data_IF_443880171439
#
_entry.id   IF_443880171439
#
_cell.length_a   1.000
_cell.length_b   1.000
_cell.length_c   1.000
_cell.angle_alpha   90.00
_cell.angle_beta   90.00
_cell.angle_gamma   90.00
#
_symmetry.space_group_name_H-M   'P 1'
#
loop_
_entity.id
_entity.type
_entity.pdbx_description
1 polymer ?
#
# COMPACT_ATOMS: atom_id res chain seq x y z
N UNK A 1 12.45 -52.77 -7.42
CA UNK A 1 12.47 -52.11 -8.01
C UNK A 1 10.74 -50.97 -7.57
N UNK A 2 9.97 -52.01 -6.72
CA UNK A 2 8.66 -51.24 -6.71
C UNK A 2 9.28 -50.15 -5.26
N UNK A 3 10.02 -50.20 -4.44
CA UNK A 3 10.46 -49.13 -3.71
C UNK A 3 10.94 -47.65 -4.01
N UNK A 4 11.73 -48.09 -5.36
CA UNK A 4 12.17 -46.24 -6.04
C UNK A 4 10.88 -46.15 -6.64
N UNK A 5 9.99 -46.37 -6.83
CA UNK A 5 8.70 -45.58 -7.59
C UNK A 5 7.87 -45.35 -6.72
N UNK A 6 7.51 -45.56 -5.27
CA UNK A 6 7.25 -44.51 -3.66
C UNK A 6 8.19 -43.45 -3.72
N UNK A 7 9.57 -43.10 -3.66
CA UNK A 7 10.46 -42.37 -3.47
C UNK A 7 9.83 -41.32 -4.55
N UNK A 8 9.45 -41.57 -5.76
CA UNK A 8 9.62 -40.82 -6.89
C UNK A 8 8.47 -40.21 -6.73
N UNK A 9 6.84 -40.46 -6.34
CA UNK A 9 5.66 -40.34 -5.92
C UNK A 9 6.10 -39.39 -5.16
N UNK A 10 6.94 -39.81 -4.14
CA UNK A 10 6.56 -38.90 -2.82
C UNK A 10 7.38 -36.69 -2.91
N UNK A 11 8.25 -37.29 -4.01
CA UNK A 11 8.78 -35.88 -4.46
C UNK A 11 7.96 -34.96 -5.22
N UNK A 12 7.14 -35.59 -6.49
CA UNK A 12 6.82 -34.99 -7.18
C UNK A 12 5.15 -34.44 -6.27
N UNK A 13 4.79 -35.13 -5.32
CA UNK A 13 3.93 -34.21 -4.51
C UNK A 13 4.30 -33.22 -3.86
N UNK A 14 6.11 -32.86 -3.40
CA UNK A 14 5.98 -32.03 -2.51
C UNK A 14 6.34 -30.19 -3.36
N UNK A 15 6.81 -30.79 -4.67
CA UNK A 15 6.76 -29.67 -5.63
C UNK A 15 5.41 -28.90 -6.35
N UNK A 16 4.38 -29.24 -5.84
CA UNK A 16 2.92 -28.58 -6.74
C UNK A 16 2.43 -28.30 -5.39
N UNK A 17 2.80 -27.85 -4.28
CA UNK A 17 2.53 -27.42 -2.96
C UNK A 17 2.82 -25.85 -3.08
N UNK A 18 3.78 -25.19 -3.80
CA UNK A 18 4.42 -24.02 -3.44
C UNK A 18 4.41 -23.04 -4.96
N UNK A 19 3.03 -23.55 -5.79
CA UNK A 19 2.97 -22.20 -6.78
C UNK A 19 1.04 -21.41 -6.63
N UNK A 20 1.01 -21.38 -5.86
CA UNK A 20 -0.20 -21.03 -5.78
C UNK A 20 -0.50 -19.77 -4.78
N UNK A 21 0.11 -18.53 -4.64
CA UNK A 21 -0.77 -17.23 -4.28
C UNK A 21 0.43 -15.75 -4.35
N UNK A 22 1.43 -16.20 -5.57
CA UNK A 22 1.96 -14.98 -5.68
C UNK A 22 1.28 -13.60 -6.65
N UNK A 23 0.77 -13.96 -7.39
CA UNK A 23 0.35 -12.86 -8.70
C UNK A 23 -1.29 -12.36 -7.87
N UNK A 24 -1.72 -12.76 -7.27
CA UNK A 24 -2.93 -11.59 -6.27
C UNK A 24 -2.68 -10.50 -5.67
N UNK A 25 -1.64 -10.92 -4.86
CA UNK A 25 -1.88 -10.29 -3.35
C UNK A 25 -1.29 -8.99 -3.49
N UNK A 26 -0.85 -8.24 -4.50
CA UNK A 26 -0.10 -6.95 -4.57
C UNK A 26 -0.73 -6.27 -6.08
N UNK A 27 -1.82 -6.85 -6.63
CA UNK A 27 -2.72 -6.07 -7.77
C UNK A 27 -2.95 -5.09 -7.54
N UNK A 28 -3.70 -4.56 -6.56
CA UNK A 28 -3.81 -3.62 -6.48
C UNK A 28 -2.60 -2.53 -6.28
N UNK A 29 -1.64 -2.29 -5.63
CA UNK A 29 -0.29 -1.92 -6.08
C UNK A 29 0.30 -1.55 -7.61
N UNK A 30 -0.64 -2.07 -8.86
CA UNK A 30 -0.11 -1.90 -10.20
C UNK A 30 -1.43 -1.02 -10.93
N UNK A 31 -2.82 -0.61 -9.91
CA UNK A 31 -3.58 -0.25 -10.32
C UNK A 31 -3.99 1.62 -9.86
N UNK A 32 -4.61 2.27 -10.56
CA UNK A 32 -4.67 3.57 -10.07
C UNK A 32 -5.89 3.39 -9.05
N UNK A 33 -6.16 3.96 -8.11
CA UNK A 33 -7.17 3.87 -6.88
C UNK A 33 -7.90 5.34 -6.47
N UNK A 34 -8.92 5.05 -5.57
CA UNK A 34 -8.92 6.11 -4.82
C UNK A 34 -9.06 5.26 -3.34
N UNK A 35 -8.44 5.66 -2.44
CA UNK A 35 -9.00 5.38 -1.35
C UNK A 35 -9.32 6.47 -0.31
N UNK A 36 -9.77 6.02 0.97
CA UNK A 36 -10.41 7.09 1.95
C UNK A 36 -9.54 6.01 3.15
N UNK A 37 -8.99 7.01 3.78
CA UNK A 37 -8.15 6.57 5.25
C UNK A 37 -8.06 7.19 6.33
N UNK A 38 -8.09 6.83 7.23
CA UNK A 38 -8.48 7.29 8.55
C UNK A 38 -6.74 7.36 10.15
N UNK A 39 -6.24 8.54 9.83
CA UNK A 39 -4.69 8.04 10.14
C UNK A 39 -5.27 8.53 12.07
N UNK A 40 -4.20 7.82 12.83
CA UNK A 40 -3.85 7.75 14.06
C UNK A 40 -5.28 8.43 14.65
N UNK A 41 -6.64 7.67 14.39
CA UNK A 41 -7.66 7.74 14.27
C UNK A 41 -8.15 9.19 14.57
N UNK A 42 -6.99 10.25 14.11
CA UNK A 42 -7.44 11.86 13.92
C UNK A 42 -7.79 12.55 12.56
N UNK A 43 -7.16 12.04 11.80
CA UNK A 43 -7.54 12.43 9.93
C UNK A 43 -8.02 11.78 8.90
N UNK A 44 -8.99 12.44 8.57
CA UNK A 44 -9.77 11.59 7.63
C UNK A 44 -9.10 11.91 6.42
N UNK A 45 -8.50 11.30 5.41
CA UNK A 45 -7.74 11.44 4.10
C UNK A 45 -8.02 10.85 2.90
N UNK A 46 -8.40 11.48 1.88
CA UNK A 46 -8.47 10.61 0.43
C UNK A 46 -7.07 10.35 -0.04
N UNK A 47 -6.90 9.44 -0.34
CA UNK A 47 -5.20 9.05 -1.18
C UNK A 47 -5.83 8.65 -2.25
N UNK A 48 -5.14 9.11 -3.62
CA UNK A 48 -5.40 8.94 -5.03
C UNK A 48 -4.73 8.78 -5.83
N UNK A 49 -4.25 7.71 -6.12
CA UNK A 49 -2.73 7.18 -6.75
C UNK A 49 -2.96 7.05 -8.53
N UNK A 50 -2.58 7.69 -9.12
CA UNK A 50 -2.46 7.43 -10.70
C UNK A 50 -1.16 7.46 -11.32
N UNK A 51 -1.05 6.40 -12.03
CA UNK A 51 0.72 5.80 -12.23
C UNK A 51 1.37 5.92 -10.75
N UNK A 52 1.98 7.07 -11.09
CA UNK A 52 2.86 7.16 -10.18
C UNK A 52 3.00 8.38 -9.57
N UNK A 53 2.26 9.22 -9.99
CA UNK A 53 1.66 10.41 -8.81
C UNK A 53 0.84 10.18 -7.79
N UNK A 54 0.46 10.54 -6.81
CA UNK A 54 0.03 10.20 -5.60
C UNK A 54 -0.65 11.70 -4.93
N UNK A 55 -1.85 11.84 -4.64
CA UNK A 55 -2.16 13.27 -4.05
C UNK A 55 -3.30 12.76 -2.98
N UNK A 56 -2.66 13.36 -1.74
CA UNK A 56 -3.20 13.49 -0.10
C UNK A 56 -4.32 14.76 -0.43
N UNK A 57 -5.39 14.35 -0.08
CA UNK A 57 -6.34 15.39 0.16
C UNK A 57 -7.09 15.39 2.11
N UNK A 58 -6.97 15.97 3.13
CA UNK A 58 -7.53 16.28 3.97
C UNK A 58 -9.18 16.19 3.98
N UNK A 59 -9.69 15.68 4.39
CA UNK A 59 -11.26 16.16 4.53
C UNK A 59 -11.74 16.14 6.04
N UNK A 60 -10.99 15.88 6.99
CA UNK A 60 -11.13 16.01 8.66
C UNK A 60 -9.82 16.05 9.08
N UNK A 61 -10.05 16.97 9.67
CA UNK A 61 -10.69 17.85 10.43
C UNK A 61 -11.00 18.93 9.89
N UNK A 62 -11.92 19.94 9.55
CA UNK A 62 -12.42 20.87 9.36
C UNK A 62 -11.40 22.16 9.27
N UNK A 63 -10.76 22.30 10.13
CA UNK A 63 -9.62 23.41 10.49
C UNK A 63 -8.59 22.79 9.21
N UNK A 64 -8.32 21.78 9.11
CA UNK A 64 -7.38 21.25 7.98
C UNK A 64 -8.18 21.01 6.15
N UNK A 65 -9.19 20.97 6.63
CA UNK A 65 -10.01 20.75 5.32
C UNK A 65 -9.60 20.98 3.79
N UNK A 66 -9.48 20.22 3.06
CA UNK A 66 -8.90 20.52 1.67
C UNK A 66 -7.50 21.11 1.36
N UNK A 67 -6.36 20.83 2.73
CA UNK A 67 -4.78 20.76 2.62
C UNK A 67 -5.23 19.40 1.39
N UNK A 68 -4.23 19.89 0.59
CA UNK A 68 -3.86 19.01 -0.40
C UNK A 68 -2.26 18.82 -0.69
N UNK A 69 -1.60 17.16 -0.76
CA UNK A 69 -0.50 17.00 -1.00
C UNK A 69 -0.70 16.35 -2.35
N UNK A 70 0.57 16.48 -3.47
CA UNK A 70 0.71 15.93 -4.27
C UNK A 70 2.24 16.11 -4.28
N UNK A 71 2.26 14.37 -4.60
CA UNK A 71 3.70 13.82 -4.29
C UNK A 71 3.74 12.97 -5.59
N UNK A 72 5.01 13.69 -5.71
CA UNK A 72 5.57 13.33 -7.62
C UNK A 72 7.57 13.21 -7.13
N UNK A 73 8.09 13.57 -7.88
CA UNK A 73 9.34 14.02 -7.57
C UNK A 73 9.61 14.77 -6.90
N UNK A 74 8.83 16.02 -6.63
CA UNK A 74 8.70 16.70 -5.72
C UNK A 74 7.47 16.49 -4.83
N UNK A 75 7.22 17.62 -3.46
CA UNK A 75 5.67 17.44 -2.84
C UNK A 75 5.55 18.62 -2.57
N UNK A 76 4.35 18.97 -3.57
CA UNK A 76 3.33 20.10 -3.61
C UNK A 76 2.13 20.18 -2.59
N UNK A 77 2.44 21.26 -1.35
CA UNK A 77 1.54 21.44 -0.65
C UNK A 77 0.47 22.49 -1.45
N UNK A 78 -0.50 22.39 -1.71
CA UNK A 78 -1.99 23.73 -2.00
C UNK A 78 -2.78 23.24 -0.54
N UNK A 79 -2.87 24.62 -0.02
CA UNK A 79 -3.78 25.33 0.73
C UNK A 79 -5.11 26.54 0.43
N UNK A 80 -6.10 26.46 0.39
CA UNK A 80 -6.36 27.86 -0.25
C UNK A 80 -6.23 28.05 -1.27
N UNK A 81 -5.41 29.38 -1.84
CA UNK A 81 -4.98 29.99 -2.55
C UNK A 81 -3.59 30.02 -2.69
N UNK A 82 -2.76 29.29 -1.33
CA UNK A 82 -1.64 28.66 -1.49
C UNK A 82 -0.73 28.07 -2.11
N UNK A 83 0.51 27.62 -2.76
CA UNK A 83 1.06 26.91 -3.38
C UNK A 83 2.27 26.56 -2.63
N UNK A 84 2.87 25.47 -2.16
CA UNK A 84 4.26 25.30 -2.18
C UNK A 84 4.89 24.78 -2.23
N UNK A 85 5.89 24.58 -2.87
CA UNK A 85 7.02 23.15 -3.33
C UNK A 85 7.70 23.16 -2.29
N UNK A 86 8.03 21.44 -1.92
CA UNK A 86 8.96 21.27 -1.14
C UNK A 86 9.61 20.10 -1.44
N UNK A 87 10.96 19.85 -0.70
CA UNK A 87 11.72 18.68 -1.10
C UNK A 87 11.03 17.38 -0.04
N UNK A 88 11.19 16.14 -0.69
CA UNK A 88 10.50 14.97 -0.39
C UNK A 88 10.61 14.50 0.97
N UNK A 89 12.54 15.07 1.41
CA UNK A 89 12.93 14.97 3.04
C UNK A 89 12.05 15.98 3.52
N UNK A 90 11.71 16.98 3.63
CA UNK A 90 11.33 17.70 4.41
C UNK A 90 9.46 16.80 4.97
N UNK A 91 8.96 16.71 4.17
CA UNK A 91 7.92 15.60 4.09
C UNK A 91 7.85 13.90 4.33
N UNK A 92 8.92 13.90 4.56
CA UNK A 92 8.76 12.47 4.15
C UNK A 92 7.55 11.58 4.97
N UNK A 93 7.06 11.94 6.13
CA UNK A 93 5.63 11.45 6.68
C UNK A 93 4.51 11.37 5.55
N UNK A 94 4.36 12.51 4.69
CA UNK A 94 3.62 12.64 3.39
C UNK A 94 4.17 11.68 2.73
N UNK A 95 5.09 11.26 2.25
CA UNK A 95 5.78 10.68 1.22
C UNK A 95 5.89 9.35 1.54
N UNK A 96 5.50 8.97 3.08
CA UNK A 96 5.29 7.61 3.47
C UNK A 96 3.83 7.05 3.33
N UNK A 97 3.18 7.76 3.36
CA UNK A 97 1.62 7.29 3.01
C UNK A 97 1.22 7.80 2.08
N UNK A 98 2.36 8.48 0.72
CA UNK A 98 1.75 8.31 -0.40
C UNK A 98 2.45 7.02 -0.68
N UNK A 99 3.33 6.29 -0.14
CA UNK A 99 3.71 4.92 -0.48
C UNK A 99 2.97 3.70 -0.59
N UNK A 100 1.79 4.16 0.66
CA UNK A 100 1.46 2.68 0.97
C UNK A 100 0.62 1.71 -0.09
N UNK A 101 0.24 2.33 -1.45
CA UNK A 101 -0.09 1.69 -2.27
C UNK A 101 0.64 1.78 -3.42
N UNK A 102 2.17 2.20 -3.41
CA UNK A 102 3.05 1.85 -4.22
C UNK A 102 4.45 1.15 -3.81
N UNK A 103 4.10 0.14 -2.91
CA UNK A 103 4.90 -0.92 -2.97
C UNK A 103 5.97 -1.82 -3.90
N UNK A 104 6.99 -1.92 -3.86
CA UNK A 104 7.39 -2.81 -4.91
C UNK A 104 7.17 -4.15 -4.10
N UNK A 105 7.25 -5.40 -5.31
CA UNK A 105 7.64 -6.45 -4.88
C UNK A 105 9.27 -7.02 -3.98
N UNK A 106 10.27 -6.16 -5.04
CA UNK A 106 11.42 -6.11 -4.27
C UNK A 106 11.44 -5.70 -2.72
N UNK A 107 10.75 -4.94 -2.60
CA UNK A 107 10.92 -4.46 -1.02
C UNK A 107 10.01 -5.21 0.21
N UNK A 108 9.22 -6.25 -0.39
CA UNK A 108 8.61 -6.97 0.42
C UNK A 108 9.58 -8.17 1.32
N UNK A 109 10.04 -7.98 2.80
CA UNK A 109 10.90 -8.33 3.66
C UNK A 109 9.64 -9.73 4.45
N UNK A 110 8.64 -9.64 3.89
CA UNK A 110 7.71 -10.90 5.03
C UNK A 110 6.47 -10.95 4.76
N UNK A 111 5.64 -12.19 4.32
CA UNK A 111 4.45 -12.23 4.21
C UNK A 111 3.88 -13.35 5.01
N UNK A 112 3.13 -13.66 5.65
CA UNK A 112 2.36 -14.22 6.92
C UNK A 112 0.68 -14.01 6.40
N UNK A 113 0.03 -15.46 6.59
CA UNK A 113 -0.82 -15.68 6.71
C UNK A 113 -1.54 -15.46 7.81
N UNK A 114 -2.65 -14.99 8.26
CA UNK A 114 -3.34 -14.41 9.53
C UNK A 114 -4.76 -14.70 9.26
N UNK A 115 -5.27 -15.77 9.77
CA UNK A 115 -6.97 -16.16 9.45
C UNK A 115 -7.36 -16.33 8.35
N UNK A 116 -8.10 -15.34 7.81
CA UNK A 116 -8.41 -15.10 6.24
C UNK A 116 -8.04 -14.34 5.55
N UNK A 117 -7.03 -13.53 6.06
CA UNK A 117 -6.16 -12.59 5.54
C UNK A 117 -4.64 -12.53 5.47
N UNK A 118 -4.17 -11.77 4.83
CA UNK A 118 -2.54 -11.84 5.12
C UNK A 118 -2.39 -10.59 5.32
N UNK A 119 -0.67 -10.76 6.13
CA UNK A 119 0.34 -9.54 6.84
C UNK A 119 1.51 -9.59 5.85
N UNK A 120 1.15 -8.28 5.16
CA UNK A 120 2.79 -7.99 4.66
C UNK A 120 3.58 -7.54 4.65
N UNK A 121 4.92 -7.11 4.84
CA UNK A 121 5.62 -6.58 5.45
C UNK A 121 6.79 -6.05 3.88
N UNK A 122 6.86 -4.24 3.94
CA UNK A 122 7.86 -3.67 3.07
C UNK A 122 8.66 -3.22 3.65
N UNK A 123 10.02 -2.85 3.46
CA UNK A 123 11.10 -1.84 4.12
C UNK A 123 11.12 -0.90 2.43
N UNK A 124 11.22 0.11 2.66
CA UNK A 124 11.32 0.90 1.55
C UNK A 124 11.41 2.27 1.78
N UNK A 125 12.25 3.62 1.23
CA UNK A 125 13.09 4.78 1.49
C UNK A 125 12.80 4.58 3.45
N UNK A 126 13.54 4.14 3.78
CA UNK A 126 13.31 4.13 5.44
C UNK A 126 12.36 4.02 6.75
N UNK A 127 11.25 3.60 5.84
CA UNK A 127 10.20 3.45 6.15
C UNK A 127 9.77 1.68 6.16
N UNK A 128 8.95 1.25 7.14
CA UNK A 128 8.92 -0.36 7.85
C UNK A 128 6.96 0.01 7.23
N UNK A 129 6.81 -0.94 6.57
CA UNK A 129 5.15 -0.74 5.97
C UNK A 129 4.68 -2.20 6.64
N UNK A 130 3.69 -2.20 7.40
CA UNK A 130 2.86 -3.44 8.34
C UNK A 130 1.71 -3.60 7.33
N UNK A 131 1.19 -4.15 6.18
CA UNK A 131 -0.34 -4.09 5.43
C UNK A 131 -0.88 -5.04 5.46
N UNK A 132 -2.10 -5.08 6.35
CA UNK A 132 -2.83 -6.56 6.67
C UNK A 132 -3.78 -6.67 5.61
N UNK A 133 -4.36 -7.05 5.04
CA UNK A 133 -5.13 -7.61 3.49
C UNK A 133 -6.48 -8.20 3.94
N UNK A 134 -7.41 -7.81 3.83
CA UNK A 134 -8.83 -8.76 3.89
C UNK A 134 -8.52 -9.77 2.93
N UNK A 135 -9.67 -10.27 3.18
CA UNK A 135 -10.49 -11.85 2.53
C UNK A 135 -10.52 -11.50 0.83
N UNK A 136 -10.75 -10.23 0.91
CA UNK A 136 -10.52 -9.89 -0.92
C UNK A 136 -9.61 -9.66 -1.72
N UNK A 137 -8.17 -9.50 -0.74
CA UNK A 137 -6.44 -9.08 -1.11
C UNK A 137 -6.86 -7.80 -1.19
N UNK A 138 -7.54 -7.48 -0.40
CA UNK A 138 -7.53 -5.54 -0.45
C UNK A 138 -6.88 -5.01 0.67
N UNK A 139 -6.33 -4.23 1.05
CA UNK A 139 -5.41 -3.76 2.18
C UNK A 139 -6.98 -3.27 2.90
N UNK A 140 -6.91 -3.39 4.27
CA UNK A 140 -7.42 -2.74 5.61
C UNK A 140 -7.11 -2.23 6.64
N UNK A 141 -6.22 -2.19 6.82
CA UNK A 141 -4.98 -1.54 7.76
C UNK A 141 -3.79 -1.34 6.92
N UNK A 142 -2.82 -0.52 7.84
CA UNK A 142 -1.22 -0.33 7.54
C UNK A 142 -1.13 0.41 8.44
N UNK A 143 0.04 -0.29 9.34
CA UNK A 143 1.40 0.15 10.36
C UNK A 143 2.21 0.36 9.31
N UNK A 144 2.86 1.98 9.42
CA UNK A 144 3.95 2.79 8.94
C UNK A 144 5.31 3.09 10.19
N UNK A 145 6.13 2.33 10.22
CA UNK A 145 7.02 2.89 10.88
C UNK A 145 7.99 3.62 10.48
N UNK A 146 8.98 5.04 10.76
CA UNK A 146 10.03 5.18 10.65
C UNK A 146 11.07 5.99 12.08
N UNK A 147 12.25 6.26 11.73
CA UNK A 147 12.85 6.67 12.89
C UNK A 147 12.31 7.89 13.10
N UNK A 148 11.42 8.88 12.34
CA UNK A 148 10.88 9.80 13.04
C UNK A 148 9.21 10.20 13.31
N UNK A 149 8.87 9.27 12.78
CA UNK A 149 6.97 8.99 12.73
C UNK A 149 6.42 7.80 12.91
N UNK A 150 5.48 7.54 13.61
CA UNK A 150 4.59 6.55 13.73
C UNK A 150 3.03 6.73 12.97
N UNK A 151 2.71 5.95 11.95
CA UNK A 151 1.13 5.97 11.46
C UNK A 151 0.47 4.51 11.53
N UNK A 152 -0.71 4.63 12.24
CA UNK A 152 -1.90 3.77 12.40
C UNK A 152 -2.70 4.58 11.21
N UNK A 153 -2.71 3.70 9.85
CA UNK A 153 -3.61 4.24 9.05
C UNK A 153 -4.99 3.07 8.74
N UNK A 154 -6.35 3.51 9.29
CA UNK A 154 -7.23 2.49 8.99
C UNK A 154 -7.91 2.73 7.52
N UNK A 155 -8.04 1.90 6.79
CA UNK A 155 -8.31 2.03 5.25
C UNK A 155 -10.19 1.92 4.98
N UNK A 156 -10.70 2.71 5.27
CA UNK A 156 -12.34 2.89 5.23
C UNK A 156 -12.92 2.53 3.83
N UNK A 157 -12.06 2.69 2.68
CA UNK A 157 -12.36 2.83 1.19
C UNK A 157 -11.73 2.97 -0.06
N UNK A 158 -12.02 1.39 -0.58
CA UNK A 158 -11.07 1.76 -1.86
C UNK A 158 -11.84 1.46 -2.50
N UNK A 159 -11.84 2.11 -4.09
CA UNK A 159 -12.03 2.48 -5.28
C UNK A 159 -11.25 2.02 -6.20
N UNK A 160 -10.92 0.84 -7.18
CA UNK A 160 -10.06 0.84 -8.44
C UNK A 160 -10.35 1.37 -9.75
N UNK A 161 -9.64 2.10 -10.13
CA UNK A 161 -10.42 3.00 -11.35
C UNK A 161 -9.71 1.93 -12.27
N UNK A 162 -10.79 1.93 -13.00
CA UNK A 162 -10.87 0.88 -14.28
C UNK A 162 -10.05 2.15 -15.43
N UNK A 163 -9.04 1.73 -15.94
CA UNK A 163 -8.68 2.36 -17.12
C UNK A 163 -9.46 2.59 -18.10
N UNK A 164 -10.26 3.65 -18.49
CA UNK A 164 -11.24 3.63 -19.66
C UNK A 164 -10.14 3.83 -20.92
N UNK A 165 -10.04 2.98 -21.61
CA UNK A 165 -8.99 2.91 -22.94
C UNK A 165 -10.20 3.89 -23.70
N UNK A 166 -9.62 5.35 -23.76
CA UNK A 166 -10.01 5.91 -24.53
C UNK A 166 -10.09 5.37 -26.10
N UNK A 167 -10.42 5.06 -27.07
CA UNK A 167 -10.97 4.82 -28.41
C UNK A 167 -9.99 5.99 -29.29
#
# INVERSE_FOLDING_TARGET
MKRLFFILLFFGGLFCLSCQTEYGILEYQSKDLVAECKINGKYTVEIAKVGKACTIRVLEPENAKDITFTVGESVTLAASDMELKMEREELSGICALAGIFSQSEDCLTSATQKGEGSALTFQSEGCVYQITLGKSGMPNSVYIVSESFEYEVEILSIELKTKILAE
#
